data_IF_564380112327
#
_entry.id   IF_564380112327
#
_cell.length_a   1.000
_cell.length_b   1.000
_cell.length_c   1.000
_cell.angle_alpha   90.00
_cell.angle_beta   90.00
_cell.angle_gamma   90.00
#
_symmetry.space_group_name_H-M   'P 1'
#
loop_
_entity.id
_entity.type
_entity.pdbx_description
1 polymer ?
#
# COMPACT_ATOMS: atom_id res chain seq x y z
N UNK A 1 61.42 18.75 -23.40
CA UNK A 1 61.71 17.91 -22.41
C UNK A 1 61.08 16.99 -21.68
N UNK A 2 60.33 16.11 -22.33
CA UNK A 2 61.00 14.82 -21.62
C UNK A 2 60.87 14.58 -20.21
N UNK A 3 60.03 14.18 -19.15
CA UNK A 3 59.88 12.67 -18.98
C UNK A 3 58.68 11.59 -18.70
N UNK A 4 58.37 11.04 -19.96
CA UNK A 4 57.17 9.83 -19.17
C UNK A 4 57.78 8.88 -18.01
N UNK A 5 56.88 8.41 -16.97
CA UNK A 5 56.86 7.57 -16.51
C UNK A 5 55.80 6.18 -16.74
N UNK A 6 55.46 5.56 -17.81
CA UNK A 6 54.84 4.13 -17.68
C UNK A 6 55.34 3.56 -16.55
N UNK A 7 54.51 2.63 -15.43
CA UNK A 7 55.07 1.60 -15.10
C UNK A 7 53.16 0.46 -15.11
N UNK A 8 53.27 -0.37 -15.56
CA UNK A 8 53.17 -2.16 -16.03
C UNK A 8 54.14 -2.55 -16.17
N UNK A 9 53.83 -3.72 -15.49
CA UNK A 9 54.43 -4.80 -16.05
C UNK A 9 53.38 -6.13 -15.31
N UNK A 10 52.49 -6.96 -16.05
CA UNK A 10 52.02 -8.26 -16.03
C UNK A 10 52.50 -9.61 -14.46
N UNK A 11 51.50 -9.99 -14.73
CA UNK A 11 51.56 -12.05 -14.99
C UNK A 11 49.99 -12.43 -14.33
N UNK A 12 48.99 -12.79 -15.91
CA UNK A 12 49.49 -13.99 -15.87
C UNK A 12 48.91 -15.03 -14.81
N UNK A 13 47.72 -16.02 -15.41
CA UNK A 13 47.35 -17.17 -15.44
C UNK A 13 47.69 -17.95 -14.23
N UNK A 14 46.74 -18.18 -13.38
CA UNK A 14 46.30 -19.83 -13.67
C UNK A 14 44.87 -20.03 -13.03
N UNK A 15 44.33 -21.36 -13.78
CA UNK A 15 43.47 -21.87 -13.04
C UNK A 15 42.57 -22.75 -12.13
N UNK A 16 41.66 -23.21 -11.78
CA UNK A 16 40.89 -23.92 -11.39
C UNK A 16 41.42 -25.29 -9.70
N UNK A 17 40.03 -25.38 -9.36
CA UNK A 17 39.72 -26.33 -8.43
C UNK A 17 40.01 -25.52 -6.94
N UNK A 18 39.19 -25.63 -5.44
CA UNK A 18 38.21 -27.04 -5.76
C UNK A 18 36.86 -26.17 -4.79
N UNK A 19 35.86 -26.97 -5.21
CA UNK A 19 34.74 -26.91 -4.50
C UNK A 19 35.08 -27.86 -3.20
N UNK A 20 35.36 -26.85 -2.00
CA UNK A 20 34.90 -27.60 -0.77
C UNK A 20 33.36 -27.24 -0.26
N UNK A 21 32.61 -28.90 -0.18
CA UNK A 21 31.42 -28.14 0.40
C UNK A 21 31.52 -28.40 1.70
N UNK A 22 31.05 -26.91 2.29
CA UNK A 22 30.80 -27.09 4.43
C UNK A 22 29.58 -27.72 4.09
N UNK A 23 28.89 -28.75 3.97
CA UNK A 23 27.92 -29.39 4.77
C UNK A 23 27.99 -29.21 6.20
N UNK A 24 27.56 -28.11 6.89
CA UNK A 24 27.40 -28.05 8.02
C UNK A 24 26.00 -26.74 7.86
N UNK A 25 24.89 -27.11 7.88
CA UNK A 25 23.55 -26.70 7.90
C UNK A 25 23.26 -25.53 8.49
N UNK A 26 22.87 -24.52 8.36
CA UNK A 26 22.05 -23.24 8.54
C UNK A 26 19.89 -24.34 9.05
N UNK A 27 19.94 -24.97 9.98
CA UNK A 27 19.20 -25.24 10.40
C UNK A 27 18.39 -24.07 11.56
N UNK A 28 18.84 -22.98 10.75
CA UNK A 28 18.26 -21.60 11.47
C UNK A 28 17.63 -20.06 10.71
N UNK A 29 16.99 -21.32 9.71
CA UNK A 29 16.39 -20.09 8.95
C UNK A 29 15.29 -20.84 8.47
N UNK A 30 14.31 -21.67 8.92
CA UNK A 30 13.06 -21.89 9.08
C UNK A 30 12.17 -21.34 10.40
N UNK A 31 13.17 -20.22 11.08
CA UNK A 31 12.64 -19.65 12.13
C UNK A 31 12.66 -17.90 11.51
N UNK A 32 12.78 -17.70 9.98
CA UNK A 32 12.00 -16.20 9.75
C UNK A 32 10.75 -16.71 9.17
N UNK A 33 9.81 -16.58 10.21
CA UNK A 33 8.30 -16.34 10.47
C UNK A 33 8.58 -14.96 9.76
N UNK A 34 7.65 -14.68 9.05
CA UNK A 34 7.50 -12.90 8.35
C UNK A 34 7.03 -12.22 9.98
N UNK A 35 7.81 -11.19 10.17
CA UNK A 35 7.64 -10.56 11.17
C UNK A 35 6.41 -9.81 11.45
N UNK A 36 5.55 -10.85 12.08
CA UNK A 36 3.97 -10.28 12.70
C UNK A 36 4.64 -9.46 13.65
N UNK A 37 4.51 -7.89 13.02
CA UNK A 37 4.05 -6.70 13.66
C UNK A 37 2.93 -7.34 14.53
N UNK A 38 2.80 -7.46 15.79
CA UNK A 38 2.13 -7.60 16.57
C UNK A 38 0.54 -7.17 15.87
N UNK A 39 -0.21 -7.89 15.70
CA UNK A 39 -1.56 -7.27 14.61
C UNK A 39 -2.36 -7.51 15.68
N UNK A 40 -2.28 -7.34 17.06
CA UNK A 40 -3.05 -7.30 18.22
C UNK A 40 -2.94 -5.74 18.73
N UNK A 41 -1.99 -4.91 17.81
CA UNK A 41 -1.89 -3.28 18.34
C UNK A 41 -2.59 -2.59 17.34
N UNK A 42 -3.88 -2.14 17.03
CA UNK A 42 -4.57 -1.55 16.13
C UNK A 42 -3.70 -0.55 15.37
N UNK A 43 -4.15 -0.44 14.20
CA UNK A 43 -3.54 0.38 13.33
C UNK A 43 -3.93 1.71 12.82
N UNK A 44 -3.19 3.19 12.78
CA UNK A 44 -3.98 4.36 12.29
C UNK A 44 -2.78 4.60 11.25
N UNK A 45 -3.41 5.29 10.00
CA UNK A 45 -2.34 5.84 9.39
C UNK A 45 -3.06 7.45 8.29
N UNK A 46 -2.36 8.53 8.27
CA UNK A 46 -2.59 9.53 7.81
C UNK A 46 -2.18 9.91 6.57
N UNK A 47 -2.12 10.28 5.69
CA UNK A 47 -1.22 11.11 4.36
C UNK A 47 -2.10 12.21 3.82
N UNK A 48 -1.22 13.14 3.69
CA UNK A 48 -1.94 14.29 3.39
C UNK A 48 -1.86 14.24 1.18
N UNK A 49 -0.94 13.62 1.05
CA UNK A 49 -0.10 13.29 -0.73
C UNK A 49 0.41 12.74 -1.03
N UNK A 50 -0.60 11.42 -1.98
CA UNK A 50 -0.01 10.20 -1.90
C UNK A 50 0.13 10.40 -3.58
N UNK A 51 1.32 10.41 -4.49
CA UNK A 51 1.01 10.58 -6.20
C UNK A 51 1.93 9.05 -6.50
N UNK A 52 0.74 8.77 -7.85
CA UNK A 52 1.62 7.48 -8.25
C UNK A 52 1.10 8.01 -9.59
N UNK A 53 2.31 8.80 -10.16
CA UNK A 53 2.07 9.53 -11.79
C UNK A 53 3.65 8.92 -12.62
N UNK A 54 3.24 8.50 -13.86
CA UNK A 54 4.51 8.21 -14.48
C UNK A 54 4.36 9.22 -15.93
N UNK A 55 5.78 9.73 -15.49
CA UNK A 55 5.77 10.44 -16.43
C UNK A 55 6.70 10.79 -17.68
N UNK A 56 6.32 10.88 -18.86
CA UNK A 56 7.13 10.40 -20.08
C UNK A 56 7.50 11.47 -20.98
N UNK A 57 8.31 12.04 -21.23
CA UNK A 57 9.16 12.60 -22.01
C UNK A 57 9.35 12.04 -23.13
N UNK A 58 9.20 13.31 -24.09
CA UNK A 58 9.81 13.51 -25.27
C UNK A 58 9.68 11.63 -26.28
N UNK A 59 8.55 11.60 -26.86
CA UNK A 59 8.44 9.90 -28.01
C UNK A 59 8.70 8.74 -26.30
N UNK A 60 8.54 9.08 -25.24
CA UNK A 60 8.34 8.19 -24.42
C UNK A 60 9.84 7.38 -24.14
N UNK A 61 10.60 8.56 -24.73
CA UNK A 61 12.29 7.91 -24.54
C UNK A 61 12.79 7.79 -23.46
N UNK A 62 12.24 8.43 -22.16
CA UNK A 62 12.39 7.84 -20.66
C UNK A 62 11.47 7.90 -20.01
N UNK A 63 10.91 7.20 -18.96
CA UNK A 63 9.46 6.90 -18.23
C UNK A 63 10.22 7.06 -16.89
N UNK A 64 9.80 8.25 -16.26
CA UNK A 64 10.20 8.63 -14.70
C UNK A 64 9.09 8.41 -13.84
N UNK A 65 9.10 7.62 -13.02
CA UNK A 65 7.86 7.39 -12.03
C UNK A 65 8.25 8.80 -10.75
N UNK A 66 7.00 9.18 -10.97
CA UNK A 66 6.69 10.28 -9.69
C UNK A 66 5.80 9.44 -8.89
N UNK A 67 6.35 8.80 -7.79
CA UNK A 67 5.98 8.30 -6.34
C UNK A 67 6.23 8.95 -5.27
N UNK A 68 5.48 9.78 -4.85
CA UNK A 68 6.08 10.82 -4.00
C UNK A 68 4.47 10.29 -2.72
N UNK A 69 5.29 10.38 -1.19
CA UNK A 69 3.98 10.55 0.05
C UNK A 69 4.34 11.74 0.69
N UNK A 70 3.41 12.42 0.77
CA UNK A 70 4.00 13.74 2.00
C UNK A 70 3.08 13.99 2.92
N UNK A 71 3.37 13.72 4.10
CA UNK A 71 3.20 13.84 5.55
C UNK A 71 2.45 12.67 5.97
N UNK A 72 3.19 11.91 5.24
CA UNK A 72 2.70 10.24 5.72
C UNK A 72 2.88 9.77 7.17
N UNK A 73 1.83 9.51 8.06
CA UNK A 73 2.53 8.90 9.55
C UNK A 73 1.62 7.83 9.47
N UNK A 74 2.67 6.92 10.58
CA UNK A 74 1.95 5.84 11.11
C UNK A 74 1.72 6.00 12.65
N UNK A 75 0.84 5.98 13.41
CA UNK A 75 0.41 5.29 14.33
C UNK A 75 1.90 5.41 15.56
N UNK A 76 1.94 5.75 16.10
CA UNK A 76 1.67 6.76 16.96
C UNK A 76 2.57 8.32 16.45
N UNK A 77 2.37 8.75 15.62
CA UNK A 77 3.17 10.40 15.23
C UNK A 77 2.05 11.10 14.12
N UNK A 78 2.36 12.68 14.48
CA UNK A 78 2.00 13.31 13.31
C UNK A 78 2.86 14.31 12.70
N UNK A 79 2.58 14.65 11.83
CA UNK A 79 3.41 15.79 10.90
C UNK A 79 2.82 16.98 10.53
N UNK A 80 3.26 17.94 10.42
CA UNK A 80 2.65 19.25 9.54
C UNK A 80 4.18 19.71 8.40
N UNK A 81 3.50 20.72 7.45
CA UNK A 81 4.65 21.10 6.52
C UNK A 81 3.43 21.60 5.29
N UNK A 82 3.38 22.91 5.53
CA UNK A 82 2.82 23.58 4.60
C UNK A 82 3.34 23.90 2.64
N UNK A 83 4.71 23.37 2.31
CA UNK A 83 5.18 23.14 1.56
C UNK A 83 5.72 21.94 0.78
N UNK A 84 5.87 21.61 -0.11
CA UNK A 84 6.81 19.84 -0.99
C UNK A 84 7.27 20.78 -2.17
N UNK A 85 8.13 21.02 -2.26
CA UNK A 85 9.05 21.04 -3.35
C UNK A 85 9.83 19.77 -3.69
N UNK A 86 10.21 19.03 -4.49
CA UNK A 86 10.28 17.94 -5.38
C UNK A 86 11.38 18.76 -6.42
N UNK A 87 12.51 17.59 -6.35
CA UNK A 87 13.73 17.68 -7.63
C UNK A 87 13.51 16.71 -7.90
N UNK A 88 13.45 16.36 -9.05
CA UNK A 88 13.59 15.29 -10.43
C UNK A 88 14.31 15.69 -11.26
N UNK A 89 15.93 14.57 -11.43
CA UNK A 89 16.36 14.81 -12.23
C UNK A 89 16.21 14.14 -13.46
N UNK A 90 16.00 15.43 -14.59
CA UNK A 90 15.82 14.59 -16.40
C UNK A 90 14.41 14.98 -16.50
N UNK A 91 13.44 15.66 -15.33
CA UNK A 91 12.27 16.58 -15.91
C UNK A 91 12.78 18.11 -15.59
N UNK A 92 11.46 18.88 -16.60
CA UNK A 92 11.98 20.25 -16.90
C UNK A 92 13.59 20.49 -16.48
N UNK A 93 14.29 19.82 -17.13
CA UNK A 93 15.91 20.78 -16.95
C UNK A 93 16.70 20.43 -16.19
N UNK A 94 16.30 19.67 -14.84
CA UNK A 94 16.42 19.28 -13.85
C UNK A 94 16.52 20.85 -13.07
N UNK A 95 15.35 21.20 -12.83
CA UNK A 95 14.89 22.54 -12.01
C UNK A 95 13.65 22.07 -10.95
N UNK A 96 14.44 22.78 -9.51
CA UNK A 96 13.24 22.09 -8.86
C UNK A 96 12.29 22.66 -8.87
N UNK A 97 11.08 21.84 -8.97
CA UNK A 97 9.63 22.19 -9.25
C UNK A 97 8.53 21.85 -7.64
N UNK A 98 7.65 23.19 -7.53
CA UNK A 98 6.99 22.66 -6.12
C UNK A 98 5.86 21.66 -7.31
N UNK A 99 5.62 20.66 -6.30
CA UNK A 99 4.34 19.44 -6.72
C UNK A 99 3.47 20.33 -5.56
N UNK A 100 3.51 20.07 -4.66
CA UNK A 100 2.17 20.20 -3.92
C UNK A 100 2.61 22.11 -2.62
N UNK A 101 1.98 23.04 -2.90
CA UNK A 101 1.54 24.27 -1.90
C UNK A 101 0.48 23.98 -1.25
N UNK A 102 0.54 24.44 -0.20
CA UNK A 102 -0.36 24.77 0.88
C UNK A 102 -0.66 25.57 2.09
N UNK A 103 -1.65 26.02 2.50
CA UNK A 103 -1.28 26.93 3.90
C UNK A 103 -1.05 26.09 5.10
N UNK A 104 -2.35 25.02 5.30
CA UNK A 104 -1.98 24.23 6.03
C UNK A 104 -2.48 22.37 5.71
N UNK A 105 -1.28 22.03 6.10
CA UNK A 105 -1.22 20.64 5.27
C UNK A 105 -0.77 19.63 6.59
N UNK A 106 -1.46 19.12 7.62
CA UNK A 106 -1.45 18.31 9.15
C UNK A 106 -1.73 16.77 8.75
N UNK A 107 -1.51 15.78 9.10
CA UNK A 107 -1.50 14.47 9.51
C UNK A 107 -1.39 13.87 11.00
N UNK A 108 -2.61 13.17 11.34
CA UNK A 108 -2.14 12.63 12.93
C UNK A 108 -2.56 11.04 12.67
N UNK A 109 -2.06 10.31 13.29
CA UNK A 109 -2.30 9.04 13.49
C UNK A 109 -1.69 8.42 14.85
N UNK A 110 -3.03 7.74 15.69
CA UNK A 110 -3.18 7.73 17.12
C UNK A 110 -3.24 6.14 16.94
N UNK A 111 -3.16 5.62 18.36
CA UNK A 111 -3.25 4.55 18.75
C UNK A 111 -3.43 4.20 19.96
N UNK A 112 -4.46 4.04 20.47
CA UNK A 112 -4.64 3.14 22.17
C UNK A 112 -5.07 1.69 22.02
N UNK A 113 -5.12 1.42 23.13
CA UNK A 113 -5.26 -0.12 23.40
C UNK A 113 -7.02 -0.40 22.98
N UNK A 114 -7.91 0.87 22.66
CA UNK A 114 -9.04 0.74 22.54
C UNK A 114 -9.42 1.57 21.43
N UNK A 115 -9.00 2.13 20.72
CA UNK A 115 -9.19 3.37 19.34
C UNK A 115 -7.69 3.16 18.69
N UNK A 116 -8.04 3.09 17.28
CA UNK A 116 -7.27 3.81 16.14
C UNK A 116 -7.87 4.90 15.62
N UNK A 117 -7.24 5.99 15.76
CA UNK A 117 -7.68 7.03 14.39
C UNK A 117 -6.62 7.82 13.63
N UNK A 118 -7.05 7.91 12.55
CA UNK A 118 -6.48 8.62 11.43
C UNK A 118 -7.10 10.11 11.12
N UNK A 119 -6.82 10.78 10.76
CA UNK A 119 -7.26 12.05 10.28
C UNK A 119 -6.02 13.01 9.41
N UNK A 120 -6.53 13.53 8.56
CA UNK A 120 -5.80 14.24 7.79
C UNK A 120 -6.72 15.93 7.43
N UNK A 121 -5.79 17.12 7.81
CA UNK A 121 -6.31 18.45 7.41
C UNK A 121 -5.45 18.89 6.51
N UNK A 122 -6.00 19.73 5.14
CA UNK A 122 -5.91 20.10 4.15
C UNK A 122 -6.18 21.53 3.71
N UNK A 123 -5.79 22.57 3.76
CA UNK A 123 -6.12 24.28 3.56
C UNK A 123 -5.33 24.89 2.59
N UNK A 124 -6.37 25.32 1.65
CA UNK A 124 -5.81 26.22 0.48
C UNK A 124 -4.18 25.71 -0.60
N UNK A 125 -5.06 24.11 -0.86
CA UNK A 125 -3.81 23.41 -1.78
C UNK A 125 -3.92 23.59 -2.86
N UNK A 126 -2.59 24.26 -3.57
CA UNK A 126 -2.76 23.57 -5.03
C UNK A 126 -1.32 22.78 -5.42
N UNK A 127 -1.93 21.67 -6.14
CA UNK A 127 -1.22 20.63 -6.89
C UNK A 127 -0.84 20.70 -8.36
N UNK A 128 0.46 20.93 -8.81
CA UNK A 128 1.16 21.09 -9.96
C UNK A 128 1.75 20.03 -10.52
N UNK A 129 1.86 19.42 -11.52
CA UNK A 129 2.51 18.41 -12.19
C UNK A 129 3.55 18.89 -13.40
N UNK A 130 4.31 18.35 -13.64
CA UNK A 130 5.16 18.88 -15.04
C UNK A 130 4.91 18.96 -16.32
N UNK A 131 4.91 19.40 -17.15
CA UNK A 131 4.69 20.10 -18.28
C UNK A 131 3.20 21.03 -18.50
N UNK A 132 3.13 21.17 -17.27
CA UNK A 132 1.73 22.64 -17.00
C UNK A 132 2.31 23.43 -15.72
N UNK A 133 3.52 24.57 -16.36
CA UNK A 133 3.65 25.80 -15.31
C UNK A 133 2.77 26.77 -15.16
N UNK A 134 1.78 26.53 -16.23
CA UNK A 134 0.62 28.05 -16.05
C UNK A 134 -0.52 27.71 -15.27
N UNK A 135 -0.77 26.17 -14.97
CA UNK A 135 -2.14 25.72 -14.83
C UNK A 135 -1.70 24.69 -13.29
N UNK A 136 -2.36 24.58 -12.41
CA UNK A 136 -2.45 23.67 -11.43
C UNK A 136 -3.58 22.35 -11.89
N UNK A 137 -2.60 21.33 -11.78
CA UNK A 137 -3.82 20.01 -11.95
C UNK A 137 -4.71 20.41 -10.92
N UNK A 138 -5.38 20.86 -9.49
CA UNK A 138 -6.28 20.76 -9.05
C UNK A 138 -5.87 22.17 -7.93
N UNK A 139 -6.94 22.86 -7.46
CA UNK A 139 -6.38 23.68 -6.63
C UNK A 139 -7.88 23.49 -5.97
N UNK A 140 -7.43 23.49 -4.27
CA UNK A 140 -8.37 23.20 -3.42
C UNK A 140 -8.53 23.99 -2.10
N UNK A 141 -9.67 24.43 -1.48
CA UNK A 141 -9.71 25.31 -0.72
C UNK A 141 -9.84 24.66 0.92
N UNK A 142 -10.44 23.63 1.04
CA UNK A 142 -10.21 23.17 2.32
C UNK A 142 -10.63 21.41 2.53
N UNK A 143 -9.96 20.62 2.67
CA UNK A 143 -10.43 19.19 2.44
C UNK A 143 -9.65 18.69 4.01
N UNK A 144 -10.78 17.20 4.57
CA UNK A 144 -10.65 16.95 5.19
C UNK A 144 -11.12 15.60 5.27
N UNK A 145 -10.08 14.64 6.00
CA UNK A 145 -10.51 13.01 6.33
C UNK A 145 -10.36 12.63 7.52
N UNK A 146 -10.87 11.89 8.40
CA UNK A 146 -11.06 11.08 9.45
C UNK A 146 -11.39 9.11 9.37
N UNK A 147 -10.33 8.95 9.44
CA UNK A 147 -10.85 7.16 9.88
C UNK A 147 -10.40 6.72 11.59
N UNK A 148 -11.92 6.33 12.12
CA UNK A 148 -11.86 6.05 13.78
C UNK A 148 -12.79 4.98 13.73
N UNK A 149 -11.58 3.81 14.28
CA UNK A 149 -11.66 2.49 14.42
C UNK A 149 -12.00 2.27 16.26
N UNK A 150 -13.07 1.99 16.86
CA UNK A 150 -12.84 1.60 18.07
C UNK A 150 -13.16 0.15 18.31
N UNK A 151 -12.18 -0.66 18.92
CA UNK A 151 -12.79 -1.62 19.49
C UNK A 151 -14.07 -2.42 19.83
N UNK A 152 -14.29 -2.87 19.26
CA UNK A 152 -16.03 -4.11 19.35
C UNK A 152 -17.01 -3.00 18.48
N UNK A 153 -16.89 -1.99 18.03
CA UNK A 153 -17.64 -1.12 17.74
C UNK A 153 -17.70 -1.00 15.83
N UNK A 154 -18.41 -0.51 15.25
CA UNK A 154 -18.55 -0.46 13.92
C UNK A 154 -17.36 1.15 13.16
N UNK A 155 -16.65 0.36 12.50
CA UNK A 155 -15.85 1.69 11.59
C UNK A 155 -16.32 2.73 11.53
N UNK A 156 -15.68 3.86 11.37
CA UNK A 156 -16.51 5.33 10.59
C UNK A 156 -15.52 5.63 10.04
N UNK A 157 -15.70 6.02 8.74
CA UNK A 157 -14.73 7.04 8.02
C UNK A 157 -15.70 8.30 7.61
N UNK A 158 -14.86 9.26 7.53
CA UNK A 158 -15.89 10.63 6.76
C UNK A 158 -14.87 11.20 6.19
N UNK A 159 -15.21 11.87 5.05
CA UNK A 159 -14.19 12.65 4.25
C UNK A 159 -15.00 13.78 3.20
N UNK A 160 -14.30 15.40 3.77
CA UNK A 160 -15.65 16.17 3.59
C UNK A 160 -14.57 17.05 2.45
N UNK A 161 -14.83 17.58 1.49
CA UNK A 161 -14.24 18.89 0.93
C UNK A 161 -15.42 20.14 1.10
N UNK A 162 -14.39 21.33 1.69
CA UNK A 162 -15.43 22.67 2.00
C UNK A 162 -15.08 23.27 0.55
N UNK A 163 -15.31 24.56 0.10
CA UNK A 163 -15.57 25.29 -0.71
C UNK A 163 -15.01 25.32 -1.94
N UNK A 164 -14.67 26.01 -3.18
CA UNK A 164 -14.36 25.37 -4.40
C UNK A 164 -13.18 25.17 -4.79
N UNK A 165 -13.62 24.18 -5.75
CA UNK A 165 -12.44 23.29 -6.48
C UNK A 165 -12.77 23.57 -7.99
N UNK A 166 -10.60 24.09 -8.05
CA UNK A 166 -10.21 24.46 -9.90
C UNK A 166 -9.81 23.36 -10.35
N UNK A 167 -9.93 22.51 -11.28
CA UNK A 167 -9.30 21.97 -12.10
C UNK A 167 -8.91 22.61 -13.42
N UNK A 168 -7.33 22.02 -13.53
CA UNK A 168 -6.48 22.65 -14.75
C UNK A 168 -7.75 24.22 -15.18
N UNK A 169 -7.16 24.87 -14.41
CA UNK A 169 -7.64 26.66 -14.21
C UNK A 169 -9.03 26.61 -14.54
N UNK A 170 -9.75 25.85 -14.58
CA UNK A 170 -11.53 25.94 -14.73
C UNK A 170 -11.93 25.52 -13.15
N UNK A 171 -12.69 26.37 -12.65
CA UNK A 171 -13.82 26.39 -11.52
C UNK A 171 -15.03 24.75 -11.73
N UNK A 172 -15.42 23.90 -10.84
CA UNK A 172 -15.84 22.49 -11.17
C UNK A 172 -16.92 23.08 -9.96
N UNK A 173 -17.73 22.27 -10.54
CA UNK A 173 -19.59 22.59 -9.51
C UNK A 173 -18.89 20.97 -9.39
N UNK A 174 -18.85 20.41 -7.92
CA UNK A 174 -19.02 18.98 -7.43
C UNK A 174 -20.17 18.18 -7.59
N UNK A 175 -20.22 17.00 -8.13
CA UNK A 175 -21.53 16.03 -7.60
C UNK A 175 -21.60 15.34 -6.81
N UNK A 176 -22.87 15.45 -6.29
CA UNK A 176 -23.41 14.78 -4.70
C UNK A 176 -23.23 13.76 -4.82
N UNK A 177 -22.47 12.65 -5.46
CA UNK A 177 -22.88 11.08 -5.68
C UNK A 177 -21.96 10.28 -6.66
N UNK A 178 -20.73 10.90 -7.33
CA UNK A 178 -20.68 10.28 -8.40
C UNK A 178 -18.85 11.15 -9.10
N UNK A 179 -18.10 10.44 -9.33
CA UNK A 179 -17.25 11.38 -10.20
C UNK A 179 -17.36 12.38 -11.15
N UNK A 180 -16.76 13.27 -10.71
CA UNK A 180 -16.53 14.50 -11.53
C UNK A 180 -15.68 14.16 -13.36
N UNK A 181 -15.78 14.43 -13.93
CA UNK A 181 -15.01 14.20 -15.17
C UNK A 181 -14.85 15.87 -15.86
N UNK A 182 -13.47 16.40 -15.98
CA UNK A 182 -13.35 17.37 -16.55
C UNK A 182 -12.40 17.20 -17.74
N UNK A 183 -12.62 17.68 -18.88
CA UNK A 183 -12.15 17.66 -19.78
C UNK A 183 -11.38 19.36 -20.50
N UNK A 184 -10.57 19.28 -20.86
CA UNK A 184 -9.72 20.60 -21.10
C UNK A 184 -8.97 20.02 -22.33
N UNK A 185 -9.71 20.79 -23.59
CA UNK A 185 -9.13 20.79 -24.56
C UNK A 185 -7.58 21.33 -25.09
N UNK A 186 -6.80 20.40 -25.73
CA UNK A 186 -5.20 20.82 -25.57
C UNK A 186 -4.43 20.09 -24.60
N UNK A 187 -5.70 20.11 -23.76
CA UNK A 187 -3.99 19.58 -22.37
C UNK A 187 -4.64 18.15 -22.00
N UNK A 188 -5.59 17.85 -21.29
CA UNK A 188 -5.90 16.62 -21.18
C UNK A 188 -7.43 16.26 -20.43
N UNK A 189 -7.70 15.39 -19.67
CA UNK A 189 -8.63 14.85 -18.69
C UNK A 189 -8.19 14.36 -17.79
N UNK A 190 -9.16 14.87 -16.60
CA UNK A 190 -8.82 14.37 -14.86
C UNK A 190 -10.58 14.12 -14.28
N UNK A 191 -10.21 13.19 -13.96
CA UNK A 191 -11.36 12.41 -13.07
C UNK A 191 -11.55 12.31 -11.40
N UNK A 192 -12.19 12.88 -10.81
CA UNK A 192 -12.28 12.70 -9.74
C UNK A 192 -13.68 12.71 -8.85
N UNK A 193 -12.76 11.23 -8.04
CA UNK A 193 -13.43 10.82 -7.11
C UNK A 193 -13.76 11.74 -6.04
N UNK A 194 -15.03 12.13 -5.28
CA UNK A 194 -15.23 12.27 -3.79
C UNK A 194 -15.33 11.50 -3.02
N UNK A 195 -15.43 11.97 -1.66
CA UNK A 195 -14.97 11.46 -0.40
C UNK A 195 -15.06 9.97 -0.44
N UNK A 196 -14.65 9.22 -1.14
CA UNK A 196 -14.38 8.22 -0.79
C UNK A 196 -14.56 7.63 0.54
N UNK A 197 -15.43 6.57 1.12
CA UNK A 197 -15.17 6.20 2.25
C UNK A 197 -14.99 4.56 2.03
N UNK A 198 -14.57 3.79 2.96
CA UNK A 198 -14.54 2.13 3.00
C UNK A 198 -14.93 1.78 4.26
N UNK A 199 -15.49 0.60 4.72
CA UNK A 199 -15.71 0.87 6.34
C UNK A 199 -16.01 -1.07 6.44
N UNK A 200 -15.17 -2.05 7.08
CA UNK A 200 -15.66 -3.05 7.24
C UNK A 200 -15.42 -3.30 8.86
N UNK A 201 -15.36 -4.29 9.14
CA UNK A 201 -15.84 -4.73 10.58
C UNK A 201 -14.51 -4.79 11.54
N UNK A 202 -13.21 -3.99 10.95
CA UNK A 202 -12.78 -3.59 11.98
C UNK A 202 -11.66 -2.87 11.25
N UNK A 203 -11.68 -2.73 10.18
CA UNK A 203 -11.17 -1.51 9.23
C UNK A 203 -12.07 0.33 8.60
N UNK A 204 -11.76 0.93 8.12
CA UNK A 204 -11.79 2.01 7.90
C UNK A 204 -10.81 3.01 6.86
N UNK A 205 -11.21 3.04 6.01
CA UNK A 205 -10.64 4.31 4.95
C UNK A 205 -11.06 5.12 5.06
N UNK A 206 -10.72 6.32 4.99
CA UNK A 206 -11.93 7.73 4.25
C UNK A 206 -10.50 8.53 2.86
N UNK A 207 -10.86 8.96 2.40
CA UNK A 207 -10.01 9.83 1.26
C UNK A 207 -11.14 10.42 0.55
N UNK A 208 -10.54 11.74 0.64
CA UNK A 208 -11.33 12.74 0.32
C UNK A 208 -11.29 13.52 -0.71
N UNK A 209 -10.45 13.23 -1.80
CA UNK A 209 -10.01 13.40 -2.62
C UNK A 209 -9.02 12.20 -4.07
N UNK A 210 -9.27 11.59 -4.70
CA UNK A 210 -8.87 10.73 -5.67
C UNK A 210 -9.09 11.09 -6.86
N UNK A 211 -8.24 11.48 -7.69
CA UNK A 211 -7.89 11.96 -9.05
C UNK A 211 -7.00 10.86 -9.95
N UNK A 212 -7.57 10.51 -10.92
CA UNK A 212 -7.15 9.86 -12.52
C UNK A 212 -6.73 10.96 -12.99
N UNK A 213 -5.63 11.06 -13.60
CA UNK A 213 -4.81 11.97 -14.55
C UNK A 213 -4.46 11.02 -15.58
N UNK A 214 -4.91 12.14 -16.73
CA UNK A 214 -4.33 11.91 -17.82
C UNK A 214 -4.25 12.94 -18.76
N UNK A 215 -2.75 13.46 -18.64
CA UNK A 215 -2.40 14.82 -19.70
C UNK A 215 -1.25 14.46 -20.64
N UNK A 216 -1.42 14.89 -21.77
CA UNK A 216 -0.47 14.90 -22.85
C UNK A 216 -1.13 16.28 -23.77
N UNK A 217 -0.22 17.23 -23.42
CA UNK A 217 -0.46 18.03 -24.27
C UNK A 217 -0.11 18.95 -25.38
N UNK A 218 -0.83 19.21 -26.01
CA UNK A 218 -0.61 19.68 -27.66
C UNK A 218 -1.53 18.40 -28.65
N UNK A 219 -1.10 16.56 -27.60
CA UNK A 219 -0.76 15.45 -28.25
C UNK A 219 0.35 15.52 -28.88
N UNK A 220 1.65 16.14 -28.55
CA UNK A 220 2.89 16.42 -28.74
C UNK A 220 3.59 15.12 -28.40
N UNK A 221 3.31 14.47 -27.70
CA UNK A 221 4.41 13.39 -26.44
C UNK A 221 5.41 14.11 -25.76
N UNK A 222 5.37 15.32 -25.55
CA UNK A 222 6.75 16.53 -25.17
C UNK A 222 6.48 15.83 -23.18
N UNK A 223 5.84 15.76 -22.29
CA UNK A 223 5.36 15.24 -21.28
C UNK A 223 4.21 14.82 -20.73
N UNK A 224 4.36 13.61 -21.32
CA UNK A 224 2.54 13.03 -21.16
C UNK A 224 2.52 12.18 -19.60
N UNK A 225 1.80 12.64 -18.79
CA UNK A 225 1.83 12.52 -17.75
C UNK A 225 0.40 11.54 -17.21
N UNK A 226 0.41 10.35 -16.51
CA UNK A 226 -0.90 9.48 -16.40
C UNK A 226 -0.38 8.98 -14.85
N UNK A 227 -1.74 8.81 -14.17
CA UNK A 227 -1.48 7.80 -12.60
C UNK A 227 -2.82 8.75 -12.13
N UNK A 228 -2.61 8.19 -10.66
CA UNK A 228 -3.35 8.59 -9.60
C UNK A 228 -2.73 9.75 -8.48
N UNK A 229 -3.44 10.69 -7.83
CA UNK A 229 -3.05 11.18 -7.05
C UNK A 229 -4.23 11.13 -6.34
N UNK A 230 -3.99 10.56 -4.98
CA UNK A 230 -4.73 10.75 -3.64
C UNK A 230 -4.24 11.94 -2.70
N UNK A 231 -5.52 12.83 -2.49
CA UNK A 231 -5.60 14.15 -1.27
C UNK A 231 -6.04 13.81 -0.23
N UNK A 232 -5.66 14.08 1.36
CA UNK A 232 -6.07 14.10 2.39
C UNK A 232 -6.80 12.29 2.68
N UNK A 233 -6.07 11.17 2.73
CA UNK A 233 -6.69 10.00 3.21
C UNK A 233 -5.97 9.87 4.69
N UNK A 234 -7.12 8.76 5.45
CA UNK A 234 -6.48 8.61 6.58
C UNK A 234 -7.34 7.20 6.22
N UNK A 235 -6.46 6.17 7.21
CA UNK A 235 -6.88 4.58 7.51
C UNK A 235 -6.46 4.28 9.00
N UNK A 236 -7.70 3.50 9.40
CA UNK A 236 -7.51 2.80 10.35
C UNK A 236 -7.62 1.15 10.65
N UNK A 237 -7.23 0.73 11.59
CA UNK A 237 -7.97 -0.35 11.90
C UNK A 237 -7.64 -0.90 13.67
N UNK A 238 -9.34 -1.12 13.90
CA UNK A 238 -9.38 -1.26 15.09
C UNK A 238 -8.93 -2.06 16.26
N UNK A 239 -8.20 -1.90 17.18
CA UNK A 239 -7.24 -3.01 18.09
C UNK A 239 -8.09 -4.24 18.62
N UNK A 240 -7.55 -5.53 18.33
CA UNK A 240 -8.42 -6.63 18.93
C UNK A 240 -8.20 -6.60 20.38
N UNK A 241 -9.56 -6.17 21.09
CA UNK A 241 -9.93 -6.66 22.42
C UNK A 241 -10.77 -7.88 22.30
N UNK A 242 -10.04 -8.75 23.01
CA UNK A 242 -10.08 -10.84 23.55
C UNK A 242 -12.20 -10.36 24.40
N UNK A 243 -12.96 -10.18 23.65
CA UNK A 243 -13.96 -10.09 24.11
C UNK A 243 -13.87 -11.11 25.64
N UNK A 244 -13.66 -10.21 26.42
CA UNK A 244 -14.23 -11.01 27.97
C UNK A 244 -15.34 -11.37 28.11
N UNK A 245 -15.87 -12.71 27.73
CA UNK A 245 -17.03 -13.71 28.36
C UNK A 245 -17.44 -13.23 29.54
N UNK A 246 -18.79 -12.51 29.24
CA UNK A 246 -19.50 -11.78 30.46
C UNK A 246 -19.61 -13.63 31.48
N UNK A 247 -19.76 -13.06 32.85
CA UNK A 247 -19.78 -13.63 34.12
C UNK A 247 -21.05 -14.69 33.83
N UNK A 248 -21.45 -15.56 33.59
CA UNK A 248 -22.25 -16.63 33.25
C UNK A 248 -23.99 -15.87 33.79
N UNK A 249 -24.71 -15.87 32.76
CA UNK A 249 -26.24 -15.68 32.77
C UNK A 249 -26.06 -16.95 33.94
N UNK A 250 -27.04 -17.25 35.33
CA UNK A 250 -27.58 -17.69 35.90
C UNK A 250 -28.36 -18.82 35.33
N UNK A 251 -27.93 -20.52 35.50
CA UNK A 251 -28.73 -21.18 34.61
C UNK A 251 -30.12 -21.43 35.55
N UNK A 252 -31.18 -20.60 34.86
CA UNK A 252 -33.00 -20.78 35.39
C UNK A 252 -32.88 -22.11 34.84
N UNK A 253 -33.48 -23.09 36.12
CA UNK A 253 -34.82 -24.46 36.02
C UNK A 253 -34.46 -25.32 35.14
N UNK A 254 -34.26 -26.21 35.49
CA UNK A 254 -34.86 -28.24 35.47
C UNK A 254 -35.59 -27.86 34.03
N UNK A 255 -34.06 -28.88 33.96
CA UNK A 255 -34.65 -30.05 32.63
C UNK A 255 -34.37 -31.36 32.87
N UNK A 256 -34.52 -32.20 33.45
CA UNK A 256 -34.55 -33.73 33.43
C UNK A 256 -33.91 -34.24 31.73
N UNK A 257 -32.67 -35.02 31.72
CA UNK A 257 -33.25 -35.75 30.35
C UNK A 257 -33.79 -37.35 31.10
N UNK A 258 -34.42 -37.66 30.34
CA UNK A 258 -35.14 -38.89 30.08
C UNK A 258 -34.40 -39.64 28.71
N UNK A 259 -33.64 -40.40 29.03
CA UNK A 259 -32.42 -40.93 27.55
C UNK A 259 -31.03 -42.02 28.14
N UNK A 260 -31.89 -43.31 27.88
CA UNK A 260 -30.77 -44.37 27.84
C UNK A 260 -29.01 -44.08 27.46
N UNK A 261 -28.57 -44.55 28.58
CA UNK A 261 -26.62 -44.34 28.00
C UNK A 261 -26.41 -44.49 27.02
N UNK A 262 -25.84 -43.27 26.19
CA UNK A 262 -25.33 -43.26 25.01
C UNK A 262 -23.65 -43.36 24.74
N UNK A 263 -23.26 -44.34 24.02
CA UNK A 263 -22.00 -44.32 23.87
C UNK A 263 -21.25 -43.51 23.90
N UNK A 264 -20.10 -43.52 24.29
CA UNK A 264 -18.88 -42.57 23.39
C UNK A 264 -18.58 -42.42 22.72
N UNK A 265 -18.69 -40.82 22.08
CA UNK A 265 -18.58 -41.06 20.59
C UNK A 265 -18.88 -39.45 20.09
N UNK A 266 -18.93 -38.15 20.58
CA UNK A 266 -19.33 -37.35 19.52
C UNK A 266 -18.40 -35.89 20.44
N UNK A 267 -17.80 -36.01 19.39
CA UNK A 267 -16.34 -35.10 19.02
C UNK A 267 -15.76 -35.62 17.97
N UNK A 268 -16.19 -36.35 16.62
CA UNK A 268 -16.00 -36.29 15.37
C UNK A 268 -16.82 -35.71 14.11
N UNK A 269 -15.63 -33.92 14.49
CA UNK A 269 -15.71 -33.04 13.56
C UNK A 269 -15.50 -33.37 11.98
N UNK A 270 -15.90 -33.59 11.45
CA UNK A 270 -15.28 -33.74 9.82
C UNK A 270 -13.63 -34.63 9.17
N UNK A 271 -13.87 -35.44 9.57
CA UNK A 271 -12.37 -36.64 8.94
C UNK A 271 -13.13 -37.19 7.65
N UNK A 272 -13.11 -36.58 6.51
CA UNK A 272 -13.50 -37.63 5.29
C UNK A 272 -12.54 -39.01 5.14
N UNK A 273 -13.00 -39.64 5.28
CA UNK A 273 -12.51 -41.35 5.04
C UNK A 273 -11.55 -41.34 3.81
N UNK A 274 -11.17 -40.56 3.42
CA UNK A 274 -10.28 -40.51 2.04
C UNK A 274 -8.42 -39.96 2.68
N UNK A 275 -8.48 -39.62 3.82
CA UNK A 275 -7.29 -38.86 4.29
C UNK A 275 -6.11 -39.52 4.63
N UNK A 276 -6.35 -41.29 4.82
CA UNK A 276 -5.09 -42.45 4.92
C UNK A 276 -4.97 -42.59 3.57
N UNK A 277 -5.44 -42.80 2.36
CA UNK A 277 -5.11 -42.53 0.91
C UNK A 277 -4.55 -41.55 0.49
N UNK A 278 -4.68 -40.30 0.71
CA UNK A 278 -3.68 -39.36 0.04
C UNK A 278 -2.70 -39.17 1.22
N UNK A 279 -2.31 -39.33 2.19
CA UNK A 279 -1.68 -39.39 3.00
C UNK A 279 -0.43 -40.70 2.39
N UNK A 280 -0.90 -41.71 2.31
CA UNK A 280 -0.17 -42.92 1.60
C UNK A 280 0.65 -42.59 0.22
N UNK A 281 -0.59 -42.05 -0.72
CA UNK A 281 -0.21 -41.68 -2.19
C UNK A 281 0.94 -41.16 -1.93
N UNK A 282 1.44 -39.79 -1.19
CA UNK A 282 2.10 -38.98 -1.39
C UNK A 282 3.73 -39.58 -1.03
N UNK A 283 4.12 -40.82 -0.35
CA UNK A 283 5.14 -41.60 -0.54
C UNK A 283 5.86 -42.34 -1.09
N UNK A 284 4.55 -43.54 -2.01
CA UNK A 284 5.38 -43.40 -3.49
C UNK A 284 5.33 -42.84 -4.47
N UNK A 285 4.44 -41.52 -4.37
CA UNK A 285 5.06 -40.51 -5.65
C UNK A 285 6.84 -40.16 -5.59
N UNK A 286 7.14 -39.74 -4.27
CA UNK A 286 8.40 -39.30 -3.83
C UNK A 286 9.48 -40.47 -3.88
N UNK A 287 9.05 -41.62 -3.97
CA UNK A 287 10.47 -42.93 -3.73
C UNK A 287 10.19 -42.98 -5.68
N UNK A 288 8.63 -43.13 -6.14
CA UNK A 288 9.27 -42.73 -7.85
C UNK A 288 10.14 -41.88 -8.41
N UNK A 289 9.46 -40.40 -8.13
CA UNK A 289 10.30 -39.20 -8.38
C UNK A 289 11.73 -39.62 -7.98
N UNK A 290 12.44 -40.12 -6.91
CA UNK A 290 13.85 -40.17 -6.39
C UNK A 290 14.47 -41.29 -7.45
N UNK A 291 13.68 -42.36 -7.70
CA UNK A 291 13.86 -43.15 -8.53
C UNK A 291 14.49 -43.35 -10.40
N UNK A 292 13.91 -42.35 -10.55
CA UNK A 292 14.17 -42.03 -11.98
C UNK A 292 15.06 -40.92 -11.87
N UNK A 293 15.06 -39.90 -10.82
CA UNK A 293 16.80 -39.44 -10.80
C UNK A 293 17.84 -39.88 -11.21
N UNK A 294 17.92 -40.46 -10.35
CA UNK A 294 19.22 -41.45 -9.91
C UNK A 294 18.99 -42.33 -11.47
N UNK A 295 18.26 -42.76 -12.14
CA UNK A 295 18.77 -43.67 -13.44
C UNK A 295 19.11 -42.77 -14.58
N UNK A 296 18.37 -41.39 -14.18
CA UNK A 296 18.84 -40.68 -15.01
C UNK A 296 19.96 -40.05 -15.21
N UNK A 297 21.04 -40.20 -14.27
CA UNK A 297 22.32 -39.88 -13.67
C UNK A 297 23.02 -40.45 -13.81
N UNK A 298 22.77 -42.22 -13.72
CA UNK A 298 23.61 -42.82 -14.44
C UNK A 298 23.80 -43.48 -15.64
N UNK A 299 22.77 -42.96 -16.50
CA UNK A 299 23.31 -43.56 -18.00
C UNK A 299 24.11 -41.79 -18.75
N UNK A 300 24.85 -40.96 -17.97
CA UNK A 300 25.52 -40.21 -18.41
C UNK A 300 26.55 -40.15 -17.88
N UNK A 301 27.30 -41.19 -17.76
CA UNK A 301 28.66 -41.63 -17.02
C UNK A 301 28.96 -42.44 -18.47
#
# INVERSE_FOLDING_TARGET
MNSNNFRMPARRFAAAAAATVLTAGPAVLAGAGSAHATTDHGRASAVVLRTGLDVSLLNKSVNVPLALSLNEVQAPASAEKTALSAQLDGVDGGKPFSVLRADVATAHATVTSTRAEGSTHLAHAALHVPGLPLLSLIEVEQVTSKATCEAGKKPVASANLLGSVTVLGKKVTLSVGGPTEVKVPGVGEVRLDLSKTQTTTRTAAASALELKVSINPLKLNVAEVEGTVTLAAATCEAPVVEAKTAPGADPAADVRPQGEPAQAGLAETGGSSMTPYIAGGAVVLLAGGGGAVLLARRGRG
#
